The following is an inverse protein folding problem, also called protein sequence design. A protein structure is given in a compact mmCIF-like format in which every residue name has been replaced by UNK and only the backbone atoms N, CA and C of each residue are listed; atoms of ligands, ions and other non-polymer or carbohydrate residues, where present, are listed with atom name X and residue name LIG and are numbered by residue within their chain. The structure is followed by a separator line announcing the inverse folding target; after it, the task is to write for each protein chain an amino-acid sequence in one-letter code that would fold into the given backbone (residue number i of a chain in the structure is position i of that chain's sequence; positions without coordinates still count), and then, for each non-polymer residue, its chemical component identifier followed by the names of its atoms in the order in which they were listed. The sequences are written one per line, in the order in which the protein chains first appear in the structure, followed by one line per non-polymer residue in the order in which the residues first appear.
data_IF_938104072828
#
_entry.id   IF_938104072828
#
_cell.length_a   1.000
_cell.length_b   1.000
_cell.length_c   1.000
_cell.angle_alpha   90.00
_cell.angle_beta   90.00
_cell.angle_gamma   90.00
#
_symmetry.space_group_name_H-M   'P 1'
#
loop_
_entity.id
_entity.type
_entity.pdbx_description
1 polymer ?
#
# COMPACT_ATOMS: atom_id res chain seq x y z
N UNK A 1 -28.57 42.30 -2.88
CA UNK A 1 -29.36 40.85 -3.13
C UNK A 1 -27.85 39.90 -4.11
N UNK A 2 -26.96 40.98 -4.63
CA UNK A 2 -25.59 40.16 -5.10
C UNK A 2 -24.91 39.70 -4.25
N UNK A 3 -24.56 40.07 -3.14
CA UNK A 3 -23.57 39.17 -2.18
C UNK A 3 -24.12 38.18 -1.41
N UNK A 4 -25.41 37.56 -2.01
CA UNK A 4 -26.13 36.28 -0.97
C UNK A 4 -25.34 35.15 -1.89
N UNK A 5 -25.63 35.73 -3.32
CA UNK A 5 -25.36 34.74 -4.70
C UNK A 5 -23.71 34.31 -4.40
N UNK A 6 -23.09 35.38 -4.81
CA UNK A 6 -21.50 35.23 -3.97
C UNK A 6 -20.65 33.80 -3.09
N UNK A 7 -21.76 34.28 -1.67
CA UNK A 7 -20.91 33.60 -1.05
C UNK A 7 -21.73 31.38 -1.16
N UNK A 8 -22.87 31.39 -2.19
CA UNK A 8 -23.07 30.71 -2.80
C UNK A 8 -21.87 29.82 -3.68
N UNK A 9 -21.34 30.38 -4.29
CA UNK A 9 -20.79 30.00 -5.55
C UNK A 9 -19.37 29.53 -4.75
N UNK A 10 -19.15 30.43 -3.78
CA UNK A 10 -17.80 30.53 -2.81
C UNK A 10 -17.97 29.07 -1.76
N UNK A 11 -18.71 28.57 -1.41
CA UNK A 11 -18.87 27.15 -0.97
C UNK A 11 -18.94 26.29 -1.75
N UNK A 12 -20.01 26.00 -2.75
CA UNK A 12 -19.84 25.20 -3.83
C UNK A 12 -18.30 24.87 -3.81
N UNK A 13 -17.62 25.99 -4.51
CA UNK A 13 -16.15 25.61 -5.07
C UNK A 13 -15.55 25.02 -3.94
N UNK A 14 -15.24 25.11 -3.08
CA UNK A 14 -14.90 24.58 -1.66
C UNK A 14 -15.14 23.35 -1.17
N UNK A 15 -16.37 23.13 -1.10
CA UNK A 15 -16.55 21.58 -1.27
C UNK A 15 -16.47 20.76 -2.79
N UNK A 16 -16.00 21.40 -3.67
CA UNK A 16 -15.42 20.03 -4.66
C UNK A 16 -13.89 19.83 -4.74
N UNK A 17 -12.68 20.87 -3.93
CA UNK A 17 -11.64 21.10 -3.81
C UNK A 17 -11.57 19.79 -2.70
N UNK A 18 -12.78 19.58 -1.50
CA UNK A 18 -11.96 18.46 -0.58
C UNK A 18 -12.25 16.80 -0.83
N UNK A 19 -13.06 16.51 -2.23
CA UNK A 19 -12.94 15.47 -3.07
C UNK A 19 -11.82 15.12 -3.95
N UNK A 20 -11.14 16.20 -4.13
CA UNK A 20 -9.90 15.65 -5.14
C UNK A 20 -9.02 15.22 -4.35
N UNK A 21 -9.06 14.86 -3.18
CA UNK A 21 -7.45 14.28 -2.49
C UNK A 21 -8.07 12.50 -2.34
N UNK A 22 -7.72 12.05 -3.46
CA UNK A 22 -7.63 10.35 -3.23
C UNK A 22 -6.78 9.86 -2.43
N UNK A 23 -6.63 8.81 -1.76
CA UNK A 23 -6.32 7.84 -0.95
C UNK A 23 -5.05 7.39 -2.17
N UNK A 24 -3.72 7.00 -1.88
CA UNK A 24 -2.78 6.54 -2.53
C UNK A 24 -2.33 4.83 -1.48
N UNK A 25 -2.56 4.20 -2.45
CA UNK A 25 -2.04 2.61 -2.43
C UNK A 25 -0.63 2.63 -1.59
N UNK A 26 -0.38 1.87 -0.59
CA UNK A 26 0.70 1.77 0.31
C UNK A 26 1.11 0.33 -0.45
N UNK A 27 2.89 -0.19 0.74
CA UNK A 27 3.07 -1.37 -0.11
C UNK A 27 1.99 -2.36 1.18
N UNK A 28 1.36 -3.76 1.00
CA UNK A 28 0.80 -4.46 1.08
C UNK A 28 -0.46 -4.21 1.06
N UNK A 29 -1.20 -3.30 0.52
CA UNK A 29 -2.48 -3.24 0.17
C UNK A 29 -3.02 -4.36 -0.76
N UNK A 30 -4.07 -4.80 -1.07
CA UNK A 30 -4.60 -5.34 -1.15
C UNK A 30 -5.30 -4.71 -2.57
N UNK A 31 -5.54 -5.63 -3.54
CA UNK A 31 -5.91 -5.29 -5.27
C UNK A 31 -5.97 -5.78 -6.40
N UNK A 32 -6.40 -5.71 -7.02
CA UNK A 32 -6.83 -6.88 -8.12
C UNK A 32 -5.76 -6.50 -9.72
N UNK A 33 -5.33 -5.67 -10.17
CA UNK A 33 -5.01 -5.09 -10.96
C UNK A 33 -3.66 -4.47 -10.70
N UNK A 34 -2.40 -3.97 -11.84
CA UNK A 34 -1.58 -2.96 -11.19
C UNK A 34 -1.61 -1.77 -10.92
N UNK A 35 -2.80 -1.31 -11.38
CA UNK A 35 -3.34 0.24 -11.29
C UNK A 35 -4.17 0.67 -9.87
N UNK A 36 -3.99 -0.23 -9.03
CA UNK A 36 -5.16 -0.31 -7.97
C UNK A 36 -3.53 -0.35 -7.21
N UNK A 37 -2.39 -0.27 -7.33
CA UNK A 37 -1.24 -0.03 -6.78
C UNK A 37 -0.75 1.41 -6.91
N UNK A 38 -1.10 2.08 -7.53
CA UNK A 38 -0.45 3.02 -8.53
C UNK A 38 0.63 2.89 -9.24
N UNK A 39 1.85 4.33 -9.43
CA UNK A 39 2.25 3.70 -10.66
C UNK A 39 4.22 3.41 -10.08
N UNK A 40 3.99 3.08 -8.94
CA UNK A 40 5.64 2.89 -8.53
C UNK A 40 5.35 1.20 -8.28
N UNK A 41 4.02 0.66 -7.77
CA UNK A 41 3.89 -0.61 -7.23
C UNK A 41 3.25 -1.50 -8.03
N UNK A 42 3.42 -2.61 -8.34
CA UNK A 42 2.73 -3.32 -9.26
C UNK A 42 1.38 -4.47 -8.14
N UNK A 43 0.97 -5.27 -8.67
CA UNK A 43 0.10 -6.09 -8.19
C UNK A 43 0.43 -7.37 -7.90
N UNK A 44 0.84 -8.15 -6.65
CA UNK A 44 1.20 -9.47 -6.82
C UNK A 44 -0.30 -10.12 -6.44
N UNK A 45 -0.54 -10.80 -7.77
CA UNK A 45 -1.77 -11.73 -7.15
C UNK A 45 -1.72 -13.13 -6.90
N UNK A 46 -0.68 -13.78 -6.88
CA UNK A 46 -0.22 -14.94 -6.16
C UNK A 46 -0.55 -14.51 -4.33
N UNK A 47 -0.53 -13.90 -4.08
CA UNK A 47 -0.69 -13.36 -2.89
C UNK A 47 -2.24 -13.38 -2.67
N UNK A 48 -2.74 -13.88 -1.46
CA UNK A 48 -4.03 -13.93 -0.97
C UNK A 48 -4.71 -12.38 -1.22
N UNK A 49 -5.58 -12.07 -2.06
CA UNK A 49 -6.82 -10.41 -2.21
C UNK A 49 -5.69 -9.82 -2.85
N UNK A 50 -4.78 -10.47 -3.55
CA UNK A 50 -3.40 -9.45 -4.37
C UNK A 50 -2.89 -8.21 -3.16
N UNK A 51 -1.43 -8.03 -3.31
CA UNK A 51 -0.81 -7.60 -2.65
C UNK A 51 0.18 -6.37 -3.38
N UNK A 52 0.22 -5.34 -2.97
CA UNK A 52 1.01 -4.14 -3.95
C UNK A 52 2.42 -4.27 -3.50
N UNK A 53 2.83 -4.45 -4.10
CA UNK A 53 4.67 -4.49 -3.84
C UNK A 53 5.62 -3.87 -4.83
N UNK A 54 6.79 -3.88 -4.23
CA UNK A 54 8.06 -3.81 -5.73
C UNK A 54 8.98 -4.98 -5.93
N UNK A 55 9.21 -5.88 -6.80
CA UNK A 55 10.32 -6.55 -6.93
C UNK A 55 11.69 -5.97 -7.12
N UNK A 56 12.63 -6.46 -6.68
CA UNK A 56 13.86 -6.02 -6.60
C UNK A 56 14.05 -5.25 -6.18
N UNK A 57 13.32 -5.18 -4.89
CA UNK A 57 13.70 -3.62 -3.78
C UNK A 57 15.35 -3.07 -3.28
N UNK A 58 16.26 -4.38 -3.25
CA UNK A 58 17.51 -4.17 -2.96
C UNK A 58 17.79 -3.18 -3.70
N UNK A 59 17.73 -3.21 -5.41
CA UNK A 59 18.35 -2.32 -6.42
C UNK A 59 17.74 -1.12 -6.26
N UNK A 60 16.18 -1.00 -6.56
CA UNK A 60 15.07 0.30 -6.60
C UNK A 60 14.34 0.85 -5.22
N UNK A 61 14.63 0.18 -4.00
CA UNK A 61 14.09 0.76 -2.81
C UNK A 61 12.85 0.47 -2.87
N UNK A 62 11.95 0.47 -1.22
CA UNK A 62 10.42 0.82 -1.61
C UNK A 62 10.15 2.14 -1.17
N UNK A 63 8.64 2.26 -1.81
CA UNK A 63 8.01 3.15 -1.25
C UNK A 63 7.83 3.56 0.31
N UNK A 64 7.42 4.99 0.74
CA UNK A 64 7.97 4.97 1.93
C UNK A 64 7.98 4.32 2.89
N UNK A 65 6.83 3.59 2.94
CA UNK A 65 6.21 2.38 3.97
C UNK A 65 7.07 1.28 4.04
N UNK A 66 7.25 0.44 3.36
CA UNK A 66 7.21 -0.68 2.79
C UNK A 66 8.89 -1.02 3.03
N UNK A 67 9.41 -1.90 3.91
CA UNK A 67 10.73 -2.31 4.28
C UNK A 67 11.31 -3.85 2.85
N UNK A 68 12.43 -3.82 2.87
CA UNK A 68 12.73 -4.65 1.44
C UNK A 68 13.06 -5.79 2.16
N UNK A 69 12.60 -6.80 1.49
CA UNK A 69 12.71 -8.14 2.39
C UNK A 69 13.29 -8.87 1.26
N UNK A 70 14.48 -9.76 1.69
CA UNK A 70 15.64 -10.51 0.27
C UNK A 70 14.75 -12.00 0.99
N UNK A 71 13.93 -12.85 0.01
CA UNK A 71 13.76 -14.40 0.32
C UNK A 71 14.32 -15.06 -0.49
N UNK A 72 15.35 -14.67 -1.07
CA UNK A 72 16.11 -15.23 -1.95
C UNK A 72 17.46 -14.43 -2.55
N UNK A 73 18.69 -15.22 -3.20
CA UNK A 73 19.73 -14.34 -3.78
C UNK A 73 19.03 -13.29 -4.77
N UNK A 74 18.22 -13.45 -5.36
CA UNK A 74 17.82 -13.01 -6.95
C UNK A 74 16.32 -12.24 -6.44
N UNK A 75 15.47 -12.83 -5.10
CA UNK A 75 14.43 -12.10 -5.21
C UNK A 75 13.93 -11.45 -3.39
N UNK A 76 13.88 -10.49 -4.02
CA UNK A 76 13.59 -8.67 -3.10
C UNK A 76 12.22 -8.65 -3.00
N UNK A 77 11.64 -8.37 -2.18
CA UNK A 77 10.16 -7.54 -2.58
C UNK A 77 9.85 -6.41 -1.27
N UNK A 78 9.35 -5.85 -2.30
CA UNK A 78 8.85 -4.35 -0.72
C UNK A 78 7.54 -5.22 0.01
N UNK A 79 7.63 -5.21 1.38
CA UNK A 79 6.78 -6.36 2.26
C UNK A 79 5.97 -4.78 3.27
N UNK A 80 4.86 -4.83 3.55
CA UNK A 80 4.44 -4.15 4.56
C UNK A 80 4.79 -4.40 6.18
N UNK A 81 5.51 -3.12 6.56
CA UNK A 81 5.78 -3.61 8.16
C UNK A 81 5.05 -3.90 9.13
N UNK A 82 5.15 -4.84 10.22
CA UNK A 82 4.70 -4.74 10.90
C UNK A 82 5.57 -5.10 12.48
N UNK A 83 4.81 -4.96 14.24
CA UNK A 83 5.27 -5.23 15.39
C UNK A 83 4.57 -6.22 16.03
N UNK A 84 3.37 -6.67 15.17
CA UNK A 84 2.29 -7.25 16.00
C UNK A 84 1.36 -8.27 14.99
N UNK A 85 0.49 -9.02 14.98
CA UNK A 85 -0.11 -9.83 14.40
C UNK A 85 -1.33 -8.96 14.13
N UNK A 86 -1.79 -7.90 14.21
CA UNK A 86 -3.07 -7.32 14.28
C UNK A 86 -2.65 -6.20 13.55
N UNK A 87 -1.29 -5.51 13.29
CA UNK A 87 -0.80 -4.91 12.46
C UNK A 87 -1.41 -5.21 10.85
N UNK A 88 -1.40 -7.04 10.05
CA UNK A 88 -1.82 -7.43 9.04
C UNK A 88 -2.79 -7.50 8.92
N UNK A 89 -3.23 -7.47 7.48
CA UNK A 89 -5.02 -7.83 7.15
C UNK A 89 -4.71 -9.43 6.89
N UNK A 90 -6.25 -9.51 6.87
CA UNK A 90 -6.42 -10.65 7.32
C UNK A 90 -5.99 -11.74 5.64
N UNK A 91 -5.64 -13.45 6.71
CA UNK A 91 -4.56 -13.73 5.35
C UNK A 91 -3.40 -13.46 5.80
N UNK A 92 -2.71 -12.59 6.41
CA UNK A 92 -1.53 -12.29 6.81
C UNK A 92 -0.92 -12.72 8.46
N UNK A 93 -0.05 -12.75 8.93
CA UNK A 93 1.07 -12.74 9.49
C UNK A 93 2.28 -11.62 9.84
N UNK A 94 2.26 -11.04 10.96
CA UNK A 94 3.43 -10.89 11.19
C UNK A 94 5.26 -11.65 11.52
N UNK A 95 6.10 -11.71 10.40
CA UNK A 95 7.28 -12.51 10.63
C UNK A 95 7.85 -11.64 11.31
N UNK A 96 8.60 -12.48 12.60
CA UNK A 96 9.68 -11.83 13.20
C UNK A 96 10.65 -12.07 13.36
N UNK A 97 10.73 -13.38 12.83
CA UNK A 97 12.38 -14.35 13.13
C UNK A 97 13.15 -14.55 11.65
N UNK A 98 12.58 -13.33 10.14
CA UNK A 98 13.22 -13.53 9.00
C UNK A 98 14.14 -11.77 8.41
N UNK A 99 14.70 -11.76 8.08
CA UNK A 99 15.56 -10.69 8.17
C UNK A 99 15.94 -9.88 8.97
N UNK A 100 16.32 -8.20 9.05
CA UNK A 100 16.28 -7.73 9.97
C UNK A 100 14.80 -6.92 10.26
N UNK A 101 13.84 -6.66 9.12
CA UNK A 101 12.70 -6.18 10.00
C UNK A 101 11.63 -7.30 9.59
N UNK A 102 10.39 -6.81 10.82
CA UNK A 102 9.09 -7.59 10.81
C UNK A 102 8.32 -7.34 9.52
N UNK A 103 7.61 -8.26 9.10
CA UNK A 103 7.06 -7.82 7.63
C UNK A 103 5.73 -8.37 7.96
N UNK A 104 4.28 -8.20 7.08
CA UNK A 104 3.74 -9.23 6.87
C UNK A 104 3.57 -9.80 5.75
N UNK A 105 3.43 -11.12 5.43
CA UNK A 105 3.64 -12.41 5.10
C UNK A 105 2.12 -13.12 4.80
N UNK A 106 1.81 -13.50 3.80
CA UNK A 106 0.66 -14.72 3.69
C UNK A 106 1.02 -15.92 4.84
N UNK A 107 -0.36 -16.27 5.13
CA UNK A 107 -0.20 -17.61 5.94
C UNK A 107 0.17 -18.43 4.73
N UNK A 108 1.31 -19.64 5.50
CA UNK A 108 1.05 -20.41 4.14
C UNK A 108 0.39 -21.49 4.09
N UNK A 109 -0.25 -21.77 2.78
CA UNK A 109 -0.76 -22.68 2.54
C UNK A 109 -0.41 -24.35 3.07
N UNK A 110 -1.22 -24.73 3.83
CA UNK A 110 -0.87 -26.70 4.28
C UNK A 110 -0.21 -27.21 3.19
#
# INVERSE_FOLDING_TARGET
MSSRLSIVLVTATLAALLFGTGCQAVVGDACEINTDCGTEMYCERSMPEGYCTVKSCEVIGCPDYGVCVSFDLDQSYCMDPCEIATDCRDGYVCVTDFGPHPFCNAVEAP
#
